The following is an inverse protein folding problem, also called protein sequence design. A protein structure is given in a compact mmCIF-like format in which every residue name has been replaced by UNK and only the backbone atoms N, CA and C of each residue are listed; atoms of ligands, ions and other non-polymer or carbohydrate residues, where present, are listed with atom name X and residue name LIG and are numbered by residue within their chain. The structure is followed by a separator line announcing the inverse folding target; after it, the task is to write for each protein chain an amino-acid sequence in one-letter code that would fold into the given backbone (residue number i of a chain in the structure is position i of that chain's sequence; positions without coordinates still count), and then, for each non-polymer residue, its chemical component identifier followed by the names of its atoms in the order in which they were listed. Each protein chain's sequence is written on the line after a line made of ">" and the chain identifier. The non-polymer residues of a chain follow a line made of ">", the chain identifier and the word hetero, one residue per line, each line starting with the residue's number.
data_IF_491141814562
#
_entry.id   IF_491141814562
#
_cell.length_a   1.000
_cell.length_b   1.000
_cell.length_c   1.000
_cell.angle_alpha   90.00
_cell.angle_beta   90.00
_cell.angle_gamma   90.00
#
_symmetry.space_group_name_H-M   'P 1'
#
loop_
_entity.id
_entity.type
_entity.pdbx_description
1 polymer ?
#
# COMPACT_ATOMS: atom_id res chain seq x y z
N UNK A 1 -0.06 22.22 -13.32
CA UNK A 1 0.54 21.26 -12.60
C UNK A 1 -0.88 19.82 -11.96
N UNK A 2 -0.69 18.90 -12.50
CA UNK A 2 -1.10 17.81 -12.05
C UNK A 2 -1.50 17.16 -10.51
N UNK A 3 -2.42 17.50 -10.16
CA UNK A 3 -2.70 16.80 -8.18
C UNK A 3 -2.69 15.23 -8.36
N UNK A 4 -2.45 15.08 -6.93
CA UNK A 4 -2.27 13.04 -7.07
C UNK A 4 -3.37 12.42 -7.59
N UNK A 5 -4.99 13.02 -7.76
CA UNK A 5 -6.05 12.12 -8.01
C UNK A 5 -5.77 12.15 -9.56
N UNK A 6 -5.46 13.46 -9.87
CA UNK A 6 -5.21 13.27 -11.61
C UNK A 6 -3.85 12.31 -12.25
N UNK A 7 -3.00 12.86 -11.45
CA UNK A 7 -2.11 11.55 -11.20
C UNK A 7 -2.60 9.89 -11.86
N UNK A 8 -3.67 9.75 -10.80
CA UNK A 8 -3.96 8.33 -10.73
C UNK A 8 -4.38 7.83 -11.40
N UNK A 9 -5.41 9.24 -12.46
CA UNK A 9 -6.48 8.75 -13.39
C UNK A 9 -5.58 8.64 -14.35
N UNK A 10 -4.82 9.48 -15.21
CA UNK A 10 -3.47 9.17 -15.63
C UNK A 10 -3.22 8.23 -16.30
N UNK A 11 -2.90 6.80 -14.82
CA UNK A 11 -2.71 5.45 -14.55
C UNK A 11 -3.73 5.23 -15.22
N UNK A 12 -5.01 5.17 -14.95
CA UNK A 12 -6.36 4.60 -14.97
C UNK A 12 -6.74 4.22 -13.58
N UNK A 13 -6.45 5.10 -13.37
CA UNK A 13 -6.76 4.59 -11.62
C UNK A 13 -7.85 5.55 -10.86
N UNK A 14 -8.16 4.92 -10.01
CA UNK A 14 -9.00 5.97 -8.74
C UNK A 14 -8.64 5.39 -7.56
N UNK A 15 -9.54 7.00 -6.73
CA UNK A 15 -8.70 6.43 -5.33
C UNK A 15 -10.42 5.14 -4.83
N UNK A 16 -9.94 4.11 -4.26
CA UNK A 16 -11.20 3.26 -3.99
C UNK A 16 -11.80 3.85 -2.46
N UNK A 17 -13.05 3.07 -2.15
CA UNK A 17 -13.52 3.89 -0.82
C UNK A 17 -12.67 2.31 0.18
N UNK A 18 -12.34 3.29 0.92
CA UNK A 18 -11.62 2.92 2.19
C UNK A 18 -12.21 1.71 2.62
N UNK A 19 -11.49 0.92 2.34
CA UNK A 19 -11.87 -1.03 3.13
C UNK A 19 -11.86 -0.67 4.78
N UNK A 20 -12.95 -1.43 5.28
CA UNK A 20 -13.35 -1.42 6.20
C UNK A 20 -12.27 -2.55 7.44
N UNK A 21 -11.87 -1.60 8.43
CA UNK A 21 -11.04 -2.69 9.14
C UNK A 21 -11.96 -3.76 9.86
N UNK A 22 -11.20 -4.85 10.01
CA UNK A 22 -11.91 -6.42 10.48
C UNK A 22 -11.35 -6.77 11.80
N UNK A 23 -10.61 -5.40 12.64
CA UNK A 23 -10.83 -5.39 14.30
C UNK A 23 -11.06 -4.51 14.60
N UNK A 24 -10.59 -4.36 15.97
CA UNK A 24 -10.80 -2.48 16.81
C UNK A 24 -9.68 -1.71 16.50
N UNK A 25 -9.46 -1.28 15.16
CA UNK A 25 -8.65 -0.20 14.69
C UNK A 25 -9.45 0.54 13.40
N UNK A 26 -8.81 1.61 13.44
CA UNK A 26 -9.05 2.61 12.06
C UNK A 26 -8.42 2.50 11.16
N UNK A 27 -8.58 3.24 9.60
CA UNK A 27 -7.83 2.69 8.58
C UNK A 27 -6.46 3.74 8.66
N UNK A 28 -7.00 4.90 9.33
CA UNK A 28 -5.26 5.99 9.64
C UNK A 28 -5.95 6.68 10.65
N UNK A 29 -4.56 7.52 11.29
CA UNK A 29 -4.50 8.09 11.96
C UNK A 29 -3.36 9.42 12.26
N UNK A 30 -3.84 10.63 12.35
CA UNK A 30 -2.79 11.74 12.21
C UNK A 30 -2.45 12.19 13.33
N UNK A 31 -1.29 12.23 13.34
CA UNK A 31 -0.44 12.71 14.85
C UNK A 31 0.56 14.18 14.48
N UNK A 32 0.40 15.04 14.50
CA UNK A 32 0.71 16.74 14.05
C UNK A 32 0.46 16.70 12.51
N UNK A 33 1.57 16.51 11.83
CA UNK A 33 1.89 16.82 10.38
C UNK A 33 1.70 15.21 10.02
N UNK A 34 1.62 14.14 10.56
CA UNK A 34 1.64 13.02 9.94
C UNK A 34 0.58 12.15 10.05
N UNK A 35 0.79 11.79 8.93
CA UNK A 35 -0.92 10.34 8.56
C UNK A 35 0.08 9.66 8.81
N UNK A 36 -0.64 8.47 9.84
CA UNK A 36 -0.33 6.94 9.68
C UNK A 36 -1.34 5.67 9.13
N UNK A 37 -0.89 4.98 8.45
CA UNK A 37 -2.07 4.22 7.82
C UNK A 37 -2.22 3.33 8.59
N UNK A 38 -2.94 2.34 8.42
CA UNK A 38 -2.89 0.56 8.97
C UNK A 38 -2.53 0.11 7.64
N UNK A 39 -2.21 -1.09 8.48
CA UNK A 39 -1.58 -2.14 7.07
C UNK A 39 -2.77 -2.26 6.07
N UNK A 40 -2.32 -2.16 4.91
CA UNK A 40 -3.70 -2.32 4.02
C UNK A 40 -2.95 -3.92 2.99
N UNK A 41 -4.15 -4.58 3.06
CA UNK A 41 -4.25 -6.18 1.96
C UNK A 41 -4.47 -5.56 1.01
N UNK A 42 -4.32 -6.60 -0.38
CA UNK A 42 -4.72 -6.23 -1.45
C UNK A 42 -6.05 -6.52 -1.99
N UNK A 43 -6.92 -5.83 -1.16
CA UNK A 43 -8.86 -5.66 -1.47
C UNK A 43 -8.91 -5.11 -2.56
N UNK A 44 -9.71 -5.64 -3.15
CA UNK A 44 -10.62 -5.24 -4.23
C UNK A 44 -12.13 -5.77 -4.20
N UNK A 45 -13.08 -4.55 -4.33
CA UNK A 45 -14.40 -4.52 -4.74
C UNK A 45 -14.61 -5.61 -3.28
N UNK A 46 -14.14 -5.10 -2.26
CA UNK A 46 -14.70 -6.42 -0.76
C UNK A 46 -13.54 -7.52 -0.97
N UNK A 47 -12.94 -7.96 -2.08
CA UNK A 47 -12.67 -9.17 -1.63
C UNK A 47 -10.78 -9.07 -1.67
N UNK A 48 -10.36 -10.10 -1.56
CA UNK A 48 -8.63 -9.96 -1.60
C UNK A 48 -8.59 -10.76 -3.12
N UNK A 49 -7.32 -10.31 -3.72
CA UNK A 49 -7.48 -10.33 -5.20
C UNK A 49 -6.18 -12.34 -4.64
N UNK A 50 -5.87 -11.90 -3.83
CA UNK A 50 -5.30 -13.89 -3.84
C UNK A 50 -4.95 -13.77 -2.40
N UNK A 51 -4.44 -15.15 -2.80
CA UNK A 51 -4.05 -15.95 -1.28
C UNK A 51 -2.90 -16.84 -1.43
N UNK A 52 -2.00 -16.87 -0.46
CA UNK A 52 -0.83 -18.01 -0.69
C UNK A 52 0.61 -17.25 -0.68
N UNK A 53 1.86 -17.74 -0.98
CA UNK A 53 2.93 -17.68 -0.52
C UNK A 53 3.94 -16.73 -1.67
N UNK A 54 4.41 -15.87 -1.52
CA UNK A 54 5.30 -15.06 -2.84
C UNK A 54 6.72 -16.04 -2.58
N UNK A 55 6.72 -16.60 -4.05
CA UNK A 55 8.16 -17.59 -4.02
C UNK A 55 7.21 -19.11 -4.48
N UNK A 56 5.61 -19.39 -4.31
CA UNK A 56 5.28 -20.32 -3.95
C UNK A 56 4.01 -20.05 -4.88
N UNK A 57 2.83 -20.45 -4.20
CA UNK A 57 1.35 -20.00 -5.29
C UNK A 57 1.56 -18.91 -6.15
N UNK A 58 2.11 -17.79 -5.33
CA UNK A 58 2.05 -16.21 -5.69
C UNK A 58 3.38 -15.83 -6.42
N UNK A 59 3.53 -15.52 -7.79
CA UNK A 59 4.51 -15.09 -8.49
C UNK A 59 5.27 -14.06 -7.87
N UNK A 60 6.27 -12.94 -7.90
CA UNK A 60 7.25 -11.97 -7.64
C UNK A 60 6.23 -10.83 -8.64
N UNK A 61 6.11 -11.02 -9.65
CA UNK A 61 5.15 -10.60 -10.81
C UNK A 61 3.73 -10.04 -10.39
N UNK A 62 2.92 -11.50 -9.77
CA UNK A 62 1.78 -11.49 -9.34
C UNK A 62 1.27 -10.51 -7.91
N UNK A 63 2.56 -10.53 -7.16
CA UNK A 63 2.80 -9.83 -6.10
C UNK A 63 3.27 -8.29 -5.73
N UNK A 64 3.71 -8.14 -7.16
CA UNK A 64 3.88 -6.43 -7.53
C UNK A 64 2.66 -5.83 -7.80
N UNK A 65 1.97 -6.64 -8.41
CA UNK A 65 0.28 -5.80 -8.27
C UNK A 65 -0.07 -6.31 -7.41
N UNK A 66 -0.22 -6.78 -6.90
CA UNK A 66 -1.24 -6.74 -5.28
C UNK A 66 -0.58 -5.55 -4.75
N UNK A 67 0.76 -5.40 -4.53
CA UNK A 67 1.39 -3.95 -4.14
C UNK A 67 0.80 -2.97 -4.04
N UNK A 68 0.83 -2.84 -5.23
CA UNK A 68 -0.06 -1.84 -6.25
C UNK A 68 -1.42 -1.79 -5.49
N UNK A 69 -2.29 -2.35 -5.13
CA UNK A 69 -3.13 -2.22 -4.68
C UNK A 69 -3.23 -2.15 -3.58
N UNK A 70 -2.26 -2.97 -2.16
CA UNK A 70 -2.31 -2.35 -1.69
C UNK A 70 -1.77 -0.65 -0.95
N UNK A 71 -1.32 -0.18 -1.99
CA UNK A 71 -1.00 1.48 -2.37
C UNK A 71 -2.31 2.04 -2.41
N UNK A 72 -2.73 1.26 -3.06
CA UNK A 72 -4.07 1.95 -3.81
C UNK A 72 -5.07 2.22 -2.34
N UNK A 73 -4.57 1.02 -1.40
CA UNK A 73 -5.68 1.15 -0.75
C UNK A 73 -5.32 2.28 0.70
N UNK A 74 -4.07 2.38 0.53
CA UNK A 74 -3.30 3.06 1.54
C UNK A 74 -3.36 4.52 1.36
N UNK A 75 -3.79 5.24 0.22
CA UNK A 75 -4.09 6.15 -0.48
C UNK A 75 -5.47 6.49 0.20
N UNK A 76 -6.39 5.68 -0.01
CA UNK A 76 -7.33 5.48 0.15
C UNK A 76 -7.63 6.21 1.68
N UNK A 77 -7.08 5.40 2.54
CA UNK A 77 -6.90 5.36 3.89
C UNK A 77 -6.51 7.05 4.36
N UNK A 78 -5.22 7.38 3.86
CA UNK A 78 -5.36 8.97 4.28
C UNK A 78 -6.25 9.97 3.36
N UNK A 79 -6.68 9.78 2.24
CA UNK A 79 -7.75 10.51 1.63
C UNK A 79 -8.70 10.51 3.14
N UNK A 80 -9.36 9.44 3.00
CA UNK A 80 -10.16 9.75 4.42
C UNK A 80 -9.83 10.23 5.76
N UNK A 81 -8.79 10.61 6.10
CA UNK A 81 -8.44 11.29 7.20
C UNK A 81 -8.25 12.78 6.93
N UNK A 82 -7.70 13.09 5.64
CA UNK A 82 -7.30 14.32 5.30
C UNK A 82 -8.09 15.08 4.34
N UNK A 83 -8.94 14.45 3.44
CA UNK A 83 -10.08 14.97 2.89
C UNK A 83 -9.42 15.25 1.37
N UNK A 84 -8.48 16.00 1.41
CA UNK A 84 -7.84 16.14 -0.16
C UNK A 84 -6.25 15.69 -0.10
N UNK A 85 -6.46 15.05 -1.14
CA UNK A 85 -4.95 14.33 -1.31
C UNK A 85 -3.57 15.36 -1.70
N UNK A 86 -3.97 16.95 -2.06
CA UNK A 86 -3.47 17.75 -2.47
C UNK A 86 -2.61 18.28 -1.51
N UNK A 87 -3.30 18.37 -0.12
CA UNK A 87 -2.72 18.73 1.34
C UNK A 87 -0.95 17.63 1.63
N UNK A 88 -1.33 16.22 1.09
CA UNK A 88 -0.07 15.19 1.43
C UNK A 88 1.17 16.47 0.67
N UNK A 89 2.29 16.24 1.41
CA UNK A 89 3.42 17.15 0.92
C UNK A 89 4.16 16.39 1.08
N UNK A 90 4.80 14.80 1.38
CA UNK A 90 5.44 14.14 0.94
C UNK A 90 4.90 12.45 1.74
N UNK A 91 5.21 11.23 1.11
CA UNK A 91 5.61 10.15 1.55
C UNK A 91 6.66 10.68 2.60
N UNK A 92 6.92 9.85 3.52
CA UNK A 92 8.02 9.63 4.77
C UNK A 92 8.35 8.08 5.06
N UNK A 93 7.51 7.23 4.76
CA UNK A 93 7.98 5.96 5.27
C UNK A 93 6.48 4.67 4.60
N UNK A 94 7.43 4.08 3.68
CA UNK A 94 6.90 2.68 3.03
C UNK A 94 7.22 1.22 4.00
N UNK A 95 6.38 0.84 4.33
CA UNK A 95 6.81 -0.66 5.00
C UNK A 95 5.57 -1.36 4.40
N UNK A 96 6.90 -2.39 3.90
CA UNK A 96 6.26 -3.85 2.65
C UNK A 96 6.23 -5.27 3.51
N UNK A 97 5.36 -5.87 3.82
CA UNK A 97 5.16 -7.09 4.26
C UNK A 97 4.77 -8.12 3.10
N UNK A 98 5.80 -8.96 3.31
CA UNK A 98 5.74 -9.76 1.91
C UNK A 98 5.75 -11.74 2.47
N UNK A 99 4.29 -12.26 2.72
CA UNK A 99 4.21 -13.29 2.84
C UNK A 99 5.26 -14.55 1.91
N UNK A 100 6.22 -14.72 2.40
CA UNK A 100 7.51 -15.24 1.47
C UNK A 100 7.68 -16.69 2.01
N UNK A 101 8.17 -17.51 0.71
CA UNK A 101 8.43 -19.03 1.17
C UNK A 101 10.00 -18.76 1.80
N UNK A 102 10.16 -19.50 2.29
CA UNK A 102 11.40 -19.31 3.27
C UNK A 102 12.86 -19.05 2.08
N UNK A 103 12.95 -19.29 0.97
CA UNK A 103 13.96 -18.92 -0.33
C UNK A 103 13.72 -18.10 -1.14
N UNK A 104 12.48 -17.10 -0.91
CA UNK A 104 12.01 -15.90 -1.73
C UNK A 104 12.42 -14.94 -0.79
N UNK A 105 13.74 -14.07 -1.81
CA UNK A 105 14.18 -13.16 -1.25
C UNK A 105 13.81 -11.82 -2.19
N UNK A 106 13.24 -12.14 -3.31
CA UNK A 106 12.59 -10.38 -3.63
C UNK A 106 11.87 -9.57 -3.09
N UNK A 107 11.84 -9.28 -2.20
CA UNK A 107 10.52 -8.46 -1.47
C UNK A 107 10.70 -7.14 -1.64
N UNK A 108 12.05 -6.53 -2.23
CA UNK A 108 12.14 -5.52 -2.43
C UNK A 108 11.42 -5.01 -3.94
N UNK A 109 12.01 -5.90 -4.49
CA UNK A 109 11.17 -5.83 -6.10
C UNK A 109 9.83 -5.95 -6.26
N UNK A 110 9.11 -6.91 -5.21
CA UNK A 110 7.50 -6.84 -4.32
C UNK A 110 7.23 -5.04 -3.72
N UNK A 111 7.66 -4.86 -3.36
CA UNK A 111 7.51 -3.58 -2.61
C UNK A 111 7.67 -2.85 -3.60
N UNK A 112 8.01 -2.58 -4.52
CA UNK A 112 8.30 -1.66 -5.83
C UNK A 112 6.72 -1.49 -6.65
N UNK A 113 6.08 -2.42 -6.12
CA UNK A 113 4.87 -2.00 -6.79
C UNK A 113 3.98 -0.73 -6.02
N UNK A 114 4.22 -1.39 -5.03
CA UNK A 114 3.41 0.01 -3.70
C UNK A 114 4.57 1.59 -3.90
N UNK A 115 6.03 1.53 -3.92
CA UNK A 115 6.57 2.87 -4.23
C UNK A 115 6.44 3.31 -5.34
N UNK A 116 6.78 2.79 -6.68
CA UNK A 116 6.25 3.19 -7.82
C UNK A 116 5.37 4.00 -8.01
N UNK A 117 4.03 3.38 -7.33
CA UNK A 117 2.93 4.37 -7.55
C UNK A 117 2.96 5.28 -6.48
N UNK A 118 2.98 5.18 -5.42
CA UNK A 118 3.55 6.77 -4.06
C UNK A 118 4.53 7.53 -5.07
N UNK A 119 5.63 7.07 -5.52
CA UNK A 119 6.40 8.12 -6.14
C UNK A 119 5.56 8.89 -7.80
N UNK A 120 4.78 8.19 -8.22
CA UNK A 120 3.85 8.65 -9.63
C UNK A 120 2.93 9.48 -8.65
N UNK A 121 2.12 9.24 -7.94
CA UNK A 121 1.32 9.68 -7.27
C UNK A 121 1.60 11.33 -6.69
N UNK A 122 2.84 11.18 -5.52
CA UNK A 122 2.93 11.82 -4.68
C UNK A 122 4.48 12.65 -5.44
N UNK A 123 4.83 12.08 -5.87
CA UNK A 123 6.53 12.52 -5.81
C UNK A 123 7.53 12.61 -5.04
N UNK A 124 8.60 12.57 -5.42
CA UNK A 124 9.81 12.57 -4.20
C UNK A 124 9.97 11.09 -4.04
N UNK A 125 10.66 11.05 -2.99
CA UNK A 125 11.63 9.72 -2.28
C UNK A 125 11.14 9.89 -0.95
N UNK A 126 11.08 8.33 -0.39
CA UNK A 126 10.79 7.82 1.16
C UNK A 126 11.84 6.89 1.64
N UNK A 127 11.65 6.63 2.56
CA UNK A 127 12.61 5.33 3.95
C UNK A 127 11.22 4.39 3.51
N UNK A 128 11.75 3.41 3.21
CA UNK A 128 11.66 2.29 3.09
C UNK A 128 12.12 0.61 3.58
N UNK A 129 11.33 0.00 4.32
CA UNK A 129 11.45 -1.44 4.76
C UNK A 129 10.81 -2.47 3.94
N UNK A 130 11.34 -3.51 3.49
CA UNK A 130 10.40 -4.68 2.62
C UNK A 130 11.04 -5.95 3.48
N UNK A 131 10.11 -6.28 3.76
CA UNK A 131 10.41 -7.93 4.59
C UNK A 131 9.81 -9.26 4.27
N UNK A 132 9.96 -10.45 4.67
CA UNK A 132 9.87 -11.41 4.39
C UNK A 132 8.97 -11.39 5.68
N UNK A 133 7.76 -12.41 5.51
CA UNK A 133 7.14 -12.96 6.80
C UNK A 133 6.37 -14.21 6.51
N UNK A 134 6.50 -15.25 7.79
CA UNK A 134 5.93 -16.65 7.07
C UNK A 134 4.64 -16.77 6.54
N UNK A 135 3.48 -15.56 7.23
CA UNK A 135 1.87 -15.72 7.10
C UNK A 135 1.49 -14.09 7.47
N UNK A 136 0.53 -13.75 6.98
CA UNK A 136 -0.50 -12.43 6.77
C UNK A 136 -1.56 -12.72 6.99
N UNK A 137 -2.16 -12.01 7.52
CA UNK A 137 -3.77 -12.01 8.09
C UNK A 137 -4.47 -12.40 7.01
N UNK A 138 -5.58 -13.29 6.73
CA UNK A 138 -6.15 -14.11 5.53
C UNK A 138 -5.30 -14.94 4.73
N UNK A 139 -4.22 -15.01 4.50
CA UNK A 139 -3.18 -15.52 3.79
C UNK A 139 -2.72 -14.66 2.57
N UNK A 140 -2.85 -13.66 2.97
CA UNK A 140 -2.97 -12.49 1.96
C UNK A 140 -1.44 -12.86 1.29
N UNK A 141 -0.79 -12.64 0.18
CA UNK A 141 0.15 -12.72 -0.04
C UNK A 141 1.22 -11.32 -0.26
N UNK A 142 0.80 -9.87 0.43
CA UNK A 142 1.57 -8.88 0.70
C UNK A 142 0.85 -7.63 1.55
N UNK A 143 1.14 -7.09 2.17
CA UNK A 143 0.45 -5.87 3.11
C UNK A 143 1.58 -4.52 2.98
N UNK A 144 0.92 -3.54 2.89
CA UNK A 144 1.96 -2.30 3.31
C UNK A 144 1.36 -1.17 4.27
N UNK A 145 1.61 -0.77 4.77
CA UNK A 145 1.25 0.72 5.23
C UNK A 145 2.45 1.70 4.92
N UNK A 146 1.55 3.14 5.55
CA UNK A 146 2.26 4.45 4.41
C UNK A 146 2.13 5.12 5.70
N UNK A 147 3.46 6.31 6.11
CA UNK A 147 2.96 7.59 6.62
C UNK A 147 3.57 8.26 5.73
N UNK A 148 2.36 9.82 5.80
CA UNK A 148 2.80 10.82 5.08
C UNK A 148 2.91 11.81 5.85
N UNK A 149 3.62 13.42 5.59
CA UNK A 149 3.62 14.58 5.79
C UNK A 149 2.65 15.12 5.02
N UNK A 150 1.68 15.84 6.08
CA UNK A 150 0.45 16.98 5.64
C UNK A 150 0.61 18.12 6.01
#
# INVERSE_FOLDING_TARGET
>A
MTGPEERLAELGLIVPEVAKPVAAYVPAVRSGNHVFTSGQLPMRDGELMATGKVGGEVSAEEAYTYAQQCALNAIAAVKAEVGDLALVKRVVKVVAFVASTPDFTGQPGVANGASELFGTVFGGVHARSAVGVPVLPLDSPVEVELVVEV
#
